data_IF_683906088566
#
_entry.id   IF_683906088566
#
_cell.length_a   1.000
_cell.length_b   1.000
_cell.length_c   1.000
_cell.angle_alpha   90.00
_cell.angle_beta   90.00
_cell.angle_gamma   90.00
#
_symmetry.space_group_name_H-M   'P 1'
#
loop_
_entity.id
_entity.type
_entity.pdbx_description
1 polymer ?
#
# COMPACT_ATOMS: atom_id res chain seq x y z
N UNK A 1 -10.80 22.67 18.44
CA UNK A 1 -9.89 22.77 17.44
C UNK A 1 -8.95 23.72 17.24
N UNK A 2 -7.94 24.43 17.28
CA UNK A 2 -7.69 25.58 16.48
C UNK A 2 -6.67 25.40 15.53
N UNK A 3 -7.21 24.70 14.33
CA UNK A 3 -6.56 24.13 13.10
C UNK A 3 -7.80 24.90 12.14
N UNK A 4 -7.68 25.09 10.34
CA UNK A 4 -8.76 25.20 10.08
C UNK A 4 -9.31 24.21 9.25
N UNK A 5 -10.62 24.45 9.29
CA UNK A 5 -11.22 23.80 8.92
C UNK A 5 -11.77 23.41 7.63
N UNK A 6 -10.62 22.25 7.39
CA UNK A 6 -11.08 22.01 5.73
C UNK A 6 -12.59 21.63 4.93
N UNK A 7 -12.68 20.45 4.96
CA UNK A 7 -14.01 19.93 4.75
C UNK A 7 -14.95 18.60 5.85
N UNK A 8 -16.08 18.65 6.08
CA UNK A 8 -16.63 17.68 6.77
C UNK A 8 -17.94 17.21 6.01
N UNK A 9 -17.83 16.16 6.13
CA UNK A 9 -18.74 15.10 5.06
C UNK A 9 -18.77 13.94 5.84
N UNK A 10 -19.52 12.66 5.41
CA UNK A 10 -20.25 11.68 5.79
C UNK A 10 -19.11 10.81 5.29
N UNK A 11 -18.84 10.06 6.23
CA UNK A 11 -18.01 8.44 6.15
C UNK A 11 -18.04 7.78 4.96
N UNK A 12 -17.37 7.70 4.15
CA UNK A 12 -17.32 6.54 2.68
C UNK A 12 -15.97 5.58 3.16
N UNK A 13 -16.13 4.46 3.42
CA UNK A 13 -14.88 3.52 3.19
C UNK A 13 -14.65 3.23 1.44
N UNK A 14 -15.09 2.98 0.86
CA UNK A 14 -14.41 2.88 -0.15
C UNK A 14 -14.00 4.00 -1.09
N UNK A 15 -14.11 5.70 -0.51
CA UNK A 15 -13.90 6.68 -1.24
C UNK A 15 -12.16 7.10 -1.01
N UNK A 16 -11.75 6.99 -2.17
CA UNK A 16 -10.42 6.97 -2.20
C UNK A 16 -10.01 8.59 -2.70
N UNK A 17 -8.90 8.95 -1.68
CA UNK A 17 -8.56 10.36 -1.54
C UNK A 17 -6.94 10.07 -2.32
N UNK A 18 -6.62 11.76 -2.78
CA UNK A 18 -5.72 11.61 -3.18
C UNK A 18 -4.87 13.09 -2.03
N UNK A 19 -4.10 12.96 -1.84
CA UNK A 19 -3.60 14.31 -1.24
C UNK A 19 -1.48 14.82 -1.75
N UNK A 20 -1.98 15.82 -1.64
CA UNK A 20 -0.65 16.49 -2.19
C UNK A 20 0.10 17.54 -0.53
N UNK A 21 1.19 16.70 -0.16
CA UNK A 21 1.76 17.29 0.85
C UNK A 21 3.06 17.95 0.55
N UNK A 22 4.00 18.46 1.41
CA UNK A 22 5.29 18.89 1.71
C UNK A 22 5.88 17.92 2.78
N UNK A 23 6.94 17.16 2.32
CA UNK A 23 7.95 17.20 3.44
C UNK A 23 9.25 17.70 3.89
N UNK A 24 9.10 18.59 5.12
CA UNK A 24 10.43 18.80 5.19
C UNK A 24 11.57 18.50 5.90
N UNK A 25 11.38 17.11 5.75
CA UNK A 25 12.30 16.36 6.18
C UNK A 25 13.51 16.01 5.31
N UNK A 26 12.65 15.51 3.86
CA UNK A 26 13.61 15.78 2.73
C UNK A 26 13.56 16.97 1.53
N UNK A 27 12.38 18.11 2.22
CA UNK A 27 12.17 19.10 0.98
C UNK A 27 11.30 18.98 -0.22
N UNK A 28 10.42 18.15 -0.49
CA UNK A 28 9.81 17.57 -1.23
C UNK A 28 8.41 17.22 -0.97
N UNK A 29 7.41 17.32 -2.35
CA UNK A 29 6.34 17.20 -2.36
C UNK A 29 6.05 15.99 -2.97
N UNK A 30 4.77 15.15 -2.22
CA UNK A 30 4.39 14.02 -2.27
C UNK A 30 3.05 13.55 -2.54
N UNK A 31 2.92 13.34 -3.52
CA UNK A 31 1.45 12.67 -3.72
C UNK A 31 1.18 11.09 -2.94
N UNK A 32 -0.04 11.24 -2.66
CA UNK A 32 -0.25 10.20 -1.57
C UNK A 32 -2.09 9.86 -2.04
N UNK A 33 -2.23 8.05 -2.84
CA UNK A 33 -3.34 8.34 -2.90
C UNK A 33 -3.81 6.61 -1.76
N UNK A 34 -5.03 6.64 -0.72
CA UNK A 34 -5.37 6.13 0.18
C UNK A 34 -6.92 6.41 0.53
N UNK A 35 -7.34 5.39 1.33
CA UNK A 35 -8.83 5.33 2.03
C UNK A 35 -8.40 5.38 3.48
N UNK A 36 -9.52 6.22 3.51
CA UNK A 36 -9.07 6.64 5.08
C UNK A 36 -10.34 5.47 5.87
N UNK A 37 -9.64 4.95 6.90
CA UNK A 37 -10.37 3.43 8.02
C UNK A 37 -11.19 4.33 8.73
N UNK A 38 -12.07 3.41 9.04
CA UNK A 38 -13.04 3.64 10.66
C UNK A 38 -12.25 3.98 11.78
N UNK A 39 -12.58 5.16 12.28
CA UNK A 39 -11.81 5.07 13.72
C UNK A 39 -12.93 5.37 14.38
N UNK A 40 -12.53 5.24 15.77
CA UNK A 40 -13.78 5.08 17.23
C UNK A 40 -13.35 6.44 17.35
N UNK A 41 -13.76 7.40 16.61
CA UNK A 41 -13.77 8.75 16.57
C UNK A 41 -12.71 9.94 17.14
N UNK A 42 -11.38 9.02 17.19
CA UNK A 42 -9.96 9.28 17.35
C UNK A 42 -9.88 9.66 15.86
N UNK A 43 -9.04 11.25 16.40
CA UNK A 43 -8.21 11.94 15.48
C UNK A 43 -7.19 11.04 14.80
N UNK A 44 -6.87 10.82 13.30
CA UNK A 44 -6.68 10.00 12.18
C UNK A 44 -5.32 11.02 11.42
N UNK A 45 -4.02 10.80 12.05
CA UNK A 45 -3.24 11.52 11.12
C UNK A 45 -2.86 10.59 9.79
N UNK A 46 -3.10 11.49 8.46
CA UNK A 46 -2.36 10.37 7.20
C UNK A 46 -1.31 10.86 6.54
N UNK A 47 -1.12 12.57 7.20
CA UNK A 47 0.60 12.74 7.16
C UNK A 47 1.42 12.32 8.82
N UNK A 48 2.45 12.20 8.29
CA UNK A 48 3.25 11.68 9.05
C UNK A 48 3.63 12.93 10.01
N UNK A 49 3.88 13.43 11.65
CA UNK A 49 3.79 14.39 12.09
C UNK A 49 5.58 14.92 12.37
N UNK A 50 5.69 15.23 11.16
CA UNK A 50 7.41 15.64 11.36
C UNK A 50 7.19 17.37 11.34
N UNK A 51 8.48 17.92 11.64
CA UNK A 51 8.91 19.23 12.15
C UNK A 51 8.68 19.74 10.49
N UNK A 52 7.64 20.79 10.15
CA UNK A 52 7.23 21.51 9.15
C UNK A 52 6.54 20.66 7.60
N UNK A 53 6.38 18.85 8.14
CA UNK A 53 5.45 18.54 7.18
C UNK A 53 3.55 19.23 7.25
N UNK A 54 3.57 19.61 5.92
CA UNK A 54 1.96 20.08 5.69
C UNK A 54 1.24 19.79 4.58
N UNK A 55 -0.13 19.71 4.29
CA UNK A 55 -1.12 19.35 3.55
C UNK A 55 -0.88 20.87 2.85
N UNK A 56 -0.87 20.18 1.42
CA UNK A 56 -1.22 21.79 0.54
C UNK A 56 -2.62 21.28 0.03
N UNK A 57 -2.59 20.14 -0.55
CA UNK A 57 -4.31 20.02 -0.81
C UNK A 57 -4.58 18.42 -1.03
N UNK A 58 -5.75 18.42 -0.98
CA UNK A 58 -6.50 16.95 -1.39
C UNK A 58 -7.87 16.99 -2.24
N UNK A 59 -8.13 16.20 -3.05
CA UNK A 59 -9.01 15.85 -3.78
C UNK A 59 -9.75 14.65 -3.70
N UNK A 60 -10.66 14.65 -4.02
CA UNK A 60 -11.67 13.11 -3.50
C UNK A 60 -12.27 12.77 -5.86
N UNK A 61 -11.35 13.11 -6.01
CA UNK A 61 -11.89 12.79 -7.85
C UNK A 61 -10.84 11.61 -8.12
N UNK A 62 -12.17 10.55 -9.03
CA UNK A 62 -11.59 9.15 -8.88
C UNK A 62 -10.17 9.28 -10.01
N UNK A 63 -9.99 10.15 -10.95
CA UNK A 63 -8.68 10.43 -11.80
C UNK A 63 -8.30 11.87 -11.92
N UNK A 64 -7.64 12.17 -10.55
CA UNK A 64 -7.29 13.23 -10.04
C UNK A 64 -5.62 13.82 -11.14
N UNK A 65 -5.74 14.86 -11.59
CA UNK A 65 -4.41 15.35 -12.03
C UNK A 65 -3.79 16.77 -11.29
N UNK A 66 -2.44 16.13 -11.30
CA UNK A 66 -1.90 17.64 -10.56
C UNK A 66 -0.23 17.93 -11.47
N UNK A 67 -0.56 19.36 -11.53
CA UNK A 67 0.42 19.73 -12.77
C UNK A 67 1.23 20.77 -11.40
N UNK A 68 2.93 20.24 -12.02
CA UNK A 68 3.60 20.30 -11.00
C UNK A 68 4.68 21.51 -11.99
N UNK A 69 4.77 22.94 -11.32
CA UNK A 69 5.73 23.97 -12.10
C UNK A 69 6.93 23.90 -11.72
N UNK A 70 8.05 24.41 -12.34
CA UNK A 70 9.52 24.09 -11.35
C UNK A 70 10.05 25.10 -11.26
N UNK A 71 10.65 25.48 -10.00
CA UNK A 71 11.42 26.95 -10.39
C UNK A 71 12.84 27.22 -11.67
N UNK A 72 12.63 28.55 -11.80
CA UNK A 72 13.05 28.84 -13.26
C UNK A 72 14.60 29.25 -12.62
N UNK A 73 15.55 28.53 -12.57
CA UNK A 73 16.87 28.78 -12.31
C UNK A 73 17.70 28.51 -13.54
N UNK A 74 17.44 29.44 -13.94
CA UNK A 74 19.15 29.72 -15.62
C UNK A 74 18.28 29.13 -16.90
N UNK A 75 19.52 29.18 -17.81
CA UNK A 75 19.07 29.02 -19.41
C UNK A 75 18.45 27.75 -20.00
N UNK A 76 17.83 26.99 -19.39
CA UNK A 76 16.70 26.01 -19.32
C UNK A 76 15.59 25.78 -18.73
N UNK A 77 14.30 26.92 -18.88
CA UNK A 77 13.38 26.44 -18.12
C UNK A 77 12.90 24.68 -18.17
N UNK A 78 11.80 24.25 -17.06
CA UNK A 78 11.55 23.52 -16.90
C UNK A 78 9.71 23.36 -17.86
N UNK A 79 9.58 22.76 -18.66
CA UNK A 79 7.86 23.13 -19.00
C UNK A 79 7.31 21.96 -17.43
N UNK A 80 6.23 22.45 -17.15
CA UNK A 80 5.34 22.15 -16.26
C UNK A 80 4.91 20.75 -16.50
N UNK A 81 4.54 19.71 -15.36
CA UNK A 81 4.59 18.46 -15.95
C UNK A 81 2.94 18.07 -15.45
N UNK A 82 2.48 17.14 -16.15
CA UNK A 82 1.35 17.33 -15.58
C UNK A 82 1.09 15.21 -15.13
N UNK A 83 0.52 15.26 -13.62
CA UNK A 83 0.87 14.05 -13.48
C UNK A 83 -0.68 13.34 -13.02
N UNK A 84 -0.89 12.08 -13.73
CA UNK A 84 -2.45 11.43 -13.29
C UNK A 84 -2.15 11.15 -12.47
N UNK A 85 -2.68 11.24 -11.14
CA UNK A 85 -2.44 10.64 -10.17
C UNK A 85 -2.63 9.43 -9.68
N UNK A 86 -3.93 8.97 -10.89
CA UNK A 86 -4.51 7.43 -10.50
C UNK A 86 -2.95 6.16 -11.10
N UNK A 87 -2.26 6.48 -12.38
CA UNK A 87 -1.33 5.79 -12.88
C UNK A 87 -0.03 6.50 -12.16
N UNK A 88 0.43 7.26 -11.60
CA UNK A 88 1.28 7.82 -10.91
C UNK A 88 1.68 6.44 -9.45
N UNK A 89 0.68 6.90 -8.82
CA UNK A 89 0.54 5.84 -7.43
C UNK A 89 -0.91 4.63 -7.08
N UNK A 90 -0.75 3.87 -7.15
CA UNK A 90 -1.77 2.96 -6.46
C UNK A 90 -2.01 3.48 -5.14
N UNK A 91 -2.97 3.08 -5.14
CA UNK A 91 -3.76 3.22 -3.44
C UNK A 91 -3.38 2.66 -2.75
N UNK A 92 -2.45 3.77 -1.66
CA UNK A 92 -1.72 2.94 -0.58
C UNK A 92 -2.88 3.15 0.81
N UNK A 93 -2.02 1.94 1.92
CA UNK A 93 -2.65 2.35 2.96
C UNK A 93 -2.59 3.85 3.73
N UNK A 94 -4.06 4.37 4.56
CA UNK A 94 -3.27 5.86 5.34
C UNK A 94 -2.33 6.14 6.01
N UNK A 95 -1.34 5.57 6.77
CA UNK A 95 -0.37 5.71 7.04
C UNK A 95 1.04 5.63 6.62
N UNK A 96 0.78 5.05 4.78
CA UNK A 96 2.22 5.05 3.74
C UNK A 96 2.34 6.80 3.35
N UNK A 97 4.37 6.92 3.19
CA UNK A 97 4.73 8.10 2.88
C UNK A 97 3.97 8.53 1.52
N UNK A 98 3.80 7.78 0.40
CA UNK A 98 3.27 7.99 -0.97
C UNK A 98 4.48 7.99 -1.63
N UNK A 99 4.21 8.69 -3.09
CA UNK A 99 5.13 8.71 -3.88
C UNK A 99 5.99 10.33 -4.36
N UNK A 100 7.18 10.78 -4.18
CA UNK A 100 7.64 12.26 -4.39
C UNK A 100 7.36 12.27 -5.97
N UNK A 101 6.47 13.76 -5.73
CA UNK A 101 6.25 14.31 -6.89
C UNK A 101 7.36 14.42 -8.35
N UNK A 102 8.38 15.18 -7.67
CA UNK A 102 9.64 15.64 -8.69
C UNK A 102 10.77 14.97 -7.91
N UNK A 103 12.02 15.01 -9.24
CA UNK A 103 12.64 15.17 -8.50
C UNK A 103 13.37 16.39 -8.11
N UNK A 104 12.98 17.65 -9.40
CA UNK A 104 14.04 19.01 -9.74
C UNK A 104 12.68 19.47 -8.26
N UNK A 105 13.07 20.92 -7.86
CA UNK A 105 12.40 21.87 -7.61
C UNK A 105 11.70 22.63 -7.91
N UNK A 106 10.24 22.67 -7.10
CA UNK A 106 8.97 22.75 -7.34
C UNK A 106 8.98 24.42 -7.23
N UNK A 107 8.66 25.41 -7.97
CA UNK A 107 7.85 26.27 -7.64
C UNK A 107 6.29 25.85 -6.69
N UNK A 108 5.32 25.18 -7.61
CA UNK A 108 4.11 25.26 -7.30
C UNK A 108 3.92 23.70 -7.73
N UNK A 109 2.68 23.48 -7.00
CA UNK A 109 1.86 22.34 -7.47
C UNK A 109 0.42 22.28 -6.67
N UNK A 110 -0.53 21.56 -7.74
CA UNK A 110 -1.97 21.84 -7.50
C UNK A 110 -2.56 21.22 -7.98
N UNK A 111 -3.78 20.74 -7.70
CA UNK A 111 -4.94 19.73 -8.30
C UNK A 111 -5.24 20.89 -10.11
N UNK A 112 -5.49 20.15 -10.87
CA UNK A 112 -6.26 20.38 -11.94
C UNK A 112 -7.17 19.95 -12.37
N UNK A 113 -7.94 20.29 -13.15
CA UNK A 113 -9.07 19.69 -14.02
C UNK A 113 -9.17 18.20 -13.84
N UNK A 114 -10.16 17.20 -13.40
CA UNK A 114 -9.88 15.53 -13.30
C UNK A 114 -9.72 15.09 -14.73
N UNK A 115 -9.04 14.18 -15.13
CA UNK A 115 -8.98 13.05 -16.01
C UNK A 115 -10.66 12.47 -16.61
N UNK A 116 -11.07 12.82 -17.70
CA UNK A 116 -12.30 12.27 -18.02
C UNK A 116 -12.03 10.90 -18.33
N UNK A 117 -11.76 9.70 -17.96
CA UNK A 117 -11.62 8.33 -18.52
C UNK A 117 -13.00 8.07 -18.62
N UNK A 118 -13.12 7.13 -19.66
CA UNK A 118 -14.32 6.29 -20.14
C UNK A 118 -14.14 5.32 -19.33
N UNK A 119 -15.35 4.72 -18.19
CA UNK A 119 -14.98 3.89 -17.50
C UNK A 119 -14.74 2.43 -18.45
N UNK A 120 -14.06 1.53 -18.21
CA UNK A 120 -13.68 0.40 -18.92
C UNK A 120 -15.04 -0.51 -19.06
N UNK A 121 -15.21 -0.47 -20.90
CA UNK A 121 -16.30 -1.24 -21.42
C UNK A 121 -15.83 -2.81 -20.97
N UNK A 122 -16.78 -2.66 -19.89
CA UNK A 122 -16.90 -4.69 -19.12
C UNK A 122 -17.04 -5.54 -20.37
N UNK A 123 -15.97 -5.65 -21.45
CA UNK A 123 -16.48 -6.61 -22.27
C UNK A 123 -16.88 -8.29 -22.05
N UNK A 124 -18.44 -8.37 -21.84
CA UNK A 124 -19.07 -9.51 -20.98
C UNK A 124 -18.63 -10.69 -21.40
N UNK A 125 -17.66 -10.90 -22.88
CA UNK A 125 -17.02 -12.09 -23.12
C UNK A 125 -16.23 -12.46 -22.02
N UNK A 126 -15.52 -11.92 -21.49
CA UNK A 126 -14.66 -13.00 -20.24
C UNK A 126 -14.92 -13.58 -19.44
N UNK A 127 -16.22 -13.64 -18.94
CA UNK A 127 -17.01 -13.74 -17.87
C UNK A 127 -17.43 -15.57 -17.97
N UNK A 128 -17.35 -15.91 -19.14
CA UNK A 128 -17.68 -17.71 -19.59
C UNK A 128 -16.51 -18.87 -19.34
N UNK A 129 -15.43 -18.28 -18.43
CA UNK A 129 -15.32 -19.50 -17.78
C UNK A 129 -15.52 -19.28 -16.57
N UNK A 130 -15.96 -20.15 -15.64
CA UNK A 130 -16.23 -21.90 -15.88
C UNK A 130 -17.63 -22.03 -14.70
N UNK A 131 -18.88 -21.92 -15.99
CA UNK A 131 -19.69 -22.36 -15.20
C UNK A 131 -20.57 -23.83 -15.14
N UNK A 132 -19.15 -24.57 -15.08
CA UNK A 132 -19.34 -26.35 -14.97
C UNK A 132 -18.88 -26.76 -13.59
N UNK A 133 -18.06 -26.13 -12.73
CA UNK A 133 -17.37 -26.56 -11.50
C UNK A 133 -18.82 -26.51 -10.23
N UNK A 134 -19.62 -26.55 -9.99
CA UNK A 134 -21.25 -27.25 -8.82
C UNK A 134 -22.23 -27.83 -9.61
N UNK A 135 -22.06 -29.17 -9.74
CA UNK A 135 -22.74 -29.89 -8.58
C UNK A 135 -22.31 -31.24 -8.29
N UNK A 136 -23.17 -31.82 -7.44
CA UNK A 136 -22.71 -33.29 -7.01
C UNK A 136 -21.72 -34.09 -6.90
N UNK A 137 -21.21 -34.36 -5.62
CA UNK A 137 -21.60 -35.92 -5.18
C UNK A 137 -20.75 -36.66 -5.60
N UNK A 138 -19.40 -36.67 -5.73
CA UNK A 138 -18.12 -38.05 -6.07
C UNK A 138 -17.00 -37.17 -5.39
N UNK A 139 -16.49 -38.29 -3.86
CA UNK A 139 -15.02 -37.73 -3.06
C UNK A 139 -14.97 -39.06 -4.29
N UNK A 140 -13.59 -38.67 -5.28
CA UNK A 140 -12.81 -40.03 -5.17
C UNK A 140 -12.42 -40.82 -3.91
N UNK A 141 -12.63 -42.18 -3.90
CA UNK A 141 -11.95 -43.04 -2.82
C UNK A 141 -10.48 -42.62 -2.63
N UNK A 142 -10.07 -42.95 -2.07
CA UNK A 142 -8.44 -43.16 -1.74
C UNK A 142 -8.44 -44.59 -1.70
N UNK A 143 -8.01 -45.07 -3.10
CA UNK A 143 -7.46 -46.26 -2.95
C UNK A 143 -5.97 -47.12 -2.00
N UNK A 144 -6.16 -46.94 -1.21
CA UNK A 144 -5.30 -48.19 -0.43
C UNK A 144 -4.29 -48.21 -1.09
N UNK A 145 -3.04 -47.45 -1.48
CA UNK A 145 -1.56 -48.09 -1.83
C UNK A 145 -0.93 -49.22 -0.88
N UNK A 146 -0.93 -50.46 -0.95
CA UNK A 146 0.23 -51.14 0.08
C UNK A 146 1.40 -50.31 0.67
N UNK A 147 1.76 -50.53 1.94
CA UNK A 147 2.95 -50.26 2.31
C UNK A 147 3.43 -52.04 2.14
N UNK A 148 5.22 -52.36 1.40
CA UNK A 148 5.13 -53.20 1.74
C UNK A 148 6.40 -53.34 3.19
N UNK A 149 5.76 -54.25 4.32
CA UNK A 149 6.69 -54.31 5.35
C UNK A 149 8.00 -54.86 4.71
N UNK A 150 9.42 -54.76 5.55
CA UNK A 150 10.13 -54.74 5.80
C UNK A 150 10.95 -54.82 7.17
N UNK A 151 10.84 -55.68 8.06
CA UNK A 151 11.06 -55.91 9.07
C UNK A 151 12.18 -56.73 9.79
N UNK A 152 13.27 -55.44 10.23
CA UNK A 152 14.54 -56.21 11.04
C UNK A 152 14.99 -55.51 11.74
N UNK A 153 14.03 -55.60 13.36
CA UNK A 153 14.41 -55.74 14.81
C UNK A 153 16.16 -55.35 14.92
N UNK A 154 16.16 -54.40 15.98
CA UNK A 154 17.77 -54.40 17.17
C UNK A 154 16.81 -53.61 17.68
N UNK A 155 17.51 -53.96 19.29
CA UNK A 155 17.04 -53.75 20.18
C UNK A 155 18.17 -52.48 20.96
N UNK A 156 17.23 -51.68 21.93
CA UNK A 156 18.15 -50.85 22.74
C UNK A 156 17.05 -49.81 23.90
N UNK A 157 17.52 -50.46 24.91
CA UNK A 157 16.56 -50.48 26.53
C UNK A 157 16.47 -48.59 26.80
N UNK A 158 15.82 -48.67 27.77
CA UNK A 158 15.76 -47.08 28.50
C UNK A 158 16.58 -47.06 29.49
N UNK A 159 17.60 -45.68 28.95
CA UNK A 159 18.58 -45.47 29.75
C UNK A 159 19.68 -44.68 28.83
N UNK A 160 19.43 -43.99 28.43
CA UNK A 160 21.02 -43.09 28.16
C UNK A 160 20.47 -41.79 28.04
N UNK A 161 20.71 -40.18 28.67
CA UNK A 161 20.43 -38.87 28.26
C UNK A 161 21.06 -38.52 26.84
N UNK A 162 20.15 -37.57 25.94
CA UNK A 162 20.82 -36.62 24.96
C UNK A 162 21.93 -35.59 25.87
N UNK A 163 22.97 -35.52 25.66
CA UNK A 163 24.09 -33.80 25.42
C UNK A 163 23.01 -33.21 24.40
N UNK A 164 23.20 -31.97 25.01
CA UNK A 164 23.07 -30.65 23.68
C UNK A 164 23.80 -29.77 24.06
N UNK A 165 24.85 -29.90 22.92
CA UNK A 165 26.47 -29.19 23.08
C UNK A 165 26.52 -27.62 23.13
N UNK A 166 26.27 -26.81 23.44
CA UNK A 166 25.66 -25.58 23.12
C UNK A 166 27.20 -24.35 23.58
N UNK A 167 28.31 -24.58 22.49
CA UNK A 167 29.33 -23.78 21.99
C UNK A 167 28.82 -22.43 21.71
N UNK A 168 29.14 -21.59 22.62
CA UNK A 168 30.06 -21.40 23.68
C UNK A 168 30.73 -20.12 23.79
N UNK A 169 30.24 -18.68 23.47
CA UNK A 169 30.62 -17.26 24.10
C UNK A 169 29.61 -17.00 25.55
N UNK A 170 30.73 -17.17 26.73
CA UNK A 170 30.24 -16.05 27.79
C UNK A 170 30.31 -15.04 27.57
N UNK A 171 29.30 -13.70 28.16
CA UNK A 171 29.46 -12.45 28.31
C UNK A 171 29.28 -12.47 29.51
N UNK A 172 29.99 -12.16 30.93
CA UNK A 172 29.93 -12.17 32.17
C UNK A 172 29.82 -10.73 31.81
N UNK A 173 28.66 -10.44 33.28
CA UNK A 173 28.39 -8.73 33.61
C UNK A 173 28.77 -8.89 35.23
N UNK A 174 29.87 -7.46 35.06
CA UNK A 174 30.33 -7.00 36.32
C UNK A 174 30.93 -5.92 35.71
#
# INVERSE_FOLDING_TARGET
YQGDLLKVQKFDGEKVFTAIYWDNSVKAYYIKRFVFEISDNNVQFFIADTSGARLVDISEDQFPQVKVTFVQNGKKEKEPEIIDADEFIAVKGYKAKGKRAAASEVATIEFIEPLEKDAPAFDAADMMLDADYINEGNFPDIEDDDTPSDNTNQNFSPGSSVDFDINGEELTLF
#
